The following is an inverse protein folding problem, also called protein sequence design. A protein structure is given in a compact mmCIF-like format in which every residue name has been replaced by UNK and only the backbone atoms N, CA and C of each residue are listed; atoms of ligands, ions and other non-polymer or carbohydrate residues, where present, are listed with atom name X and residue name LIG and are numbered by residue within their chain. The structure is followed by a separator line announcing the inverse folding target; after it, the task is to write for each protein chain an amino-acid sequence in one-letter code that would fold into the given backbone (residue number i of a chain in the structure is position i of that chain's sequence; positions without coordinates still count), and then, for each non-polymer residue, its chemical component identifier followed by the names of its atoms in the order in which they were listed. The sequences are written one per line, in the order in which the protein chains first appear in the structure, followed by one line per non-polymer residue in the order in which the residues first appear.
data_IF_174993911337
#
_entry.id   IF_174993911337
#
_cell.length_a   1.000
_cell.length_b   1.000
_cell.length_c   1.000
_cell.angle_alpha   90.00
_cell.angle_beta   90.00
_cell.angle_gamma   90.00
#
_symmetry.space_group_name_H-M   'P 1'
#
loop_
_entity.id
_entity.type
_entity.pdbx_description
1 polymer ?
#
# COMPACT_ATOMS: atom_id res chain seq x y z
N UNK A 1 -26.65 49.39 36.90
CA UNK A 1 -27.59 49.01 35.59
C UNK A 1 -26.83 47.78 35.02
N UNK A 2 -26.60 46.18 35.83
CA UNK A 2 -25.70 45.73 34.43
C UNK A 2 -26.14 45.06 33.81
N UNK A 3 -26.53 44.64 32.86
CA UNK A 3 -26.93 43.99 31.55
C UNK A 3 -25.75 42.85 30.84
N UNK A 4 -26.17 41.44 31.48
CA UNK A 4 -25.75 40.30 31.39
C UNK A 4 -26.55 39.97 29.76
N UNK A 5 -25.24 40.05 29.03
CA UNK A 5 -25.05 39.19 27.89
C UNK A 5 -25.16 37.70 27.80
N UNK A 6 -26.34 37.42 27.86
CA UNK A 6 -26.23 35.59 27.45
C UNK A 6 -25.86 35.67 26.12
N UNK A 7 -24.61 34.88 26.36
CA UNK A 7 -24.03 33.97 25.59
C UNK A 7 -24.38 32.70 25.15
N UNK A 8 -25.68 32.89 23.96
CA UNK A 8 -26.54 31.72 22.86
C UNK A 8 -25.33 30.47 22.86
N UNK A 9 -24.62 29.86 23.26
CA UNK A 9 -24.23 28.62 22.53
C UNK A 9 -25.15 27.87 21.77
N UNK A 10 -24.48 28.23 20.98
CA UNK A 10 -25.27 26.80 19.89
C UNK A 10 -24.56 25.59 19.62
N UNK A 11 -25.65 24.45 19.82
CA UNK A 11 -25.33 23.47 19.86
C UNK A 11 -24.59 22.95 18.68
N UNK A 12 -23.45 22.05 18.68
CA UNK A 12 -22.40 21.57 17.69
C UNK A 12 -22.93 21.71 16.36
N UNK A 13 -22.61 22.58 15.34
CA UNK A 13 -22.66 21.88 13.93
C UNK A 13 -22.35 20.96 13.25
N UNK A 14 -22.40 19.85 13.29
CA UNK A 14 -22.10 18.77 12.71
C UNK A 14 -21.10 19.39 11.50
N UNK A 15 -20.04 19.28 11.38
CA UNK A 15 -18.51 19.75 10.81
C UNK A 15 -18.89 18.45 9.73
N UNK A 16 -19.46 18.93 8.81
CA UNK A 16 -18.69 17.54 7.71
C UNK A 16 -17.65 17.94 6.91
N UNK A 17 -17.11 16.83 6.86
CA UNK A 17 -15.60 16.61 7.14
C UNK A 17 -15.08 17.30 5.41
N UNK A 18 -14.78 18.62 5.41
CA UNK A 18 -14.03 19.03 4.22
C UNK A 18 -13.13 18.38 3.29
N UNK A 19 -13.25 17.95 2.07
CA UNK A 19 -12.24 17.26 1.65
C UNK A 19 -10.73 18.02 1.57
N UNK A 20 -10.20 17.17 2.66
CA UNK A 20 -8.95 17.48 2.56
C UNK A 20 -7.97 17.51 1.34
N UNK A 21 -7.27 18.53 0.55
CA UNK A 21 -5.99 18.93 -0.20
C UNK A 21 -4.65 17.63 0.30
N UNK A 22 -4.92 16.86 1.23
CA UNK A 22 -4.06 16.31 1.92
C UNK A 22 -3.89 14.82 0.65
N UNK A 23 -2.36 14.70 0.17
CA UNK A 23 -2.39 13.45 -0.65
C UNK A 23 -2.53 12.09 -0.16
N UNK A 24 -2.92 11.73 0.78
CA UNK A 24 -3.48 10.85 1.16
C UNK A 24 -4.22 10.64 2.42
N UNK A 25 -5.07 9.55 3.12
CA UNK A 25 -6.03 9.72 4.39
C UNK A 25 -5.05 10.05 5.61
N UNK A 26 -5.67 10.36 6.41
CA UNK A 26 -4.92 11.07 8.42
C UNK A 26 -3.82 9.44 8.63
N UNK A 27 -4.23 8.14 8.49
CA UNK A 27 -3.63 7.34 9.10
C UNK A 27 -2.15 7.14 8.47
N UNK A 28 -2.64 7.02 7.05
CA UNK A 28 -1.36 7.32 6.36
C UNK A 28 -0.40 8.51 6.35
N UNK A 29 -1.11 9.40 6.24
CA UNK A 29 -0.14 10.79 6.23
C UNK A 29 0.16 11.03 8.04
N UNK A 30 -0.16 10.12 8.95
CA UNK A 30 0.69 9.99 10.31
C UNK A 30 1.92 9.21 10.02
N UNK A 31 1.96 7.97 9.16
CA UNK A 31 3.22 7.52 8.66
C UNK A 31 4.23 8.20 8.19
N UNK A 32 3.80 8.87 7.61
CA UNK A 32 5.36 9.61 7.30
C UNK A 32 5.70 10.91 7.94
N UNK A 33 4.84 11.13 8.68
CA UNK A 33 4.78 12.82 9.95
C UNK A 33 5.71 12.10 11.64
N UNK A 34 5.16 10.92 11.63
CA UNK A 34 5.61 10.43 12.30
C UNK A 34 6.66 8.87 12.94
N UNK A 35 6.74 8.23 11.80
CA UNK A 35 7.05 6.85 11.55
C UNK A 35 8.24 6.86 10.47
N UNK A 36 8.55 8.30 9.95
CA UNK A 36 9.41 8.39 8.92
C UNK A 36 9.43 7.52 7.75
N UNK A 37 8.01 7.43 7.31
CA UNK A 37 7.78 6.88 6.22
C UNK A 37 8.38 7.61 5.08
N UNK A 38 8.90 7.26 3.77
CA UNK A 38 9.19 8.50 2.58
C UNK A 38 7.81 8.40 1.85
N UNK A 39 7.73 9.06 1.27
CA UNK A 39 6.49 9.88 -0.04
C UNK A 39 7.45 8.93 -1.53
N UNK A 40 6.97 8.23 -2.43
CA UNK A 40 7.29 7.67 -3.72
C UNK A 40 6.03 7.57 -4.38
N UNK A 41 6.61 7.45 -5.65
CA UNK A 41 5.33 7.68 -7.15
C UNK A 41 6.18 6.33 -7.69
N UNK A 42 5.50 6.25 -8.78
CA UNK A 42 5.56 5.19 -9.75
C UNK A 42 7.36 5.52 -10.65
N UNK A 43 7.62 6.97 -10.24
CA UNK A 43 9.01 7.17 -10.59
C UNK A 43 10.25 7.18 -9.76
N UNK A 44 9.69 7.13 -8.64
CA UNK A 44 10.74 7.14 -7.17
C UNK A 44 11.20 6.22 -6.45
N UNK A 45 9.78 5.40 -6.37
CA UNK A 45 9.73 3.70 -6.04
C UNK A 45 11.06 3.40 -5.99
N UNK A 46 11.15 2.88 -7.66
CA UNK A 46 12.62 1.69 -7.58
C UNK A 46 13.84 2.38 -7.15
N UNK A 47 14.01 3.67 -6.96
CA UNK A 47 15.52 4.36 -6.61
C UNK A 47 15.39 4.57 -5.39
N UNK A 48 14.34 4.49 -4.55
CA UNK A 48 13.91 4.49 -2.78
C UNK A 48 14.06 2.98 -2.62
N UNK A 49 13.72 2.13 -3.00
CA UNK A 49 13.66 0.50 -2.65
C UNK A 49 15.41 0.31 -3.18
N UNK A 50 15.87 0.60 -3.81
CA UNK A 50 17.36 0.52 -4.13
C UNK A 50 18.43 0.93 -3.36
N UNK A 51 17.77 2.00 -2.10
CA UNK A 51 18.74 2.43 -1.07
C UNK A 51 19.42 1.32 0.05
N UNK A 52 19.48 -0.08 -0.28
CA UNK A 52 19.64 -0.75 0.50
C UNK A 52 18.61 -1.29 1.41
N UNK A 53 18.81 -3.04 1.82
CA UNK A 53 18.15 -3.62 2.78
C UNK A 53 16.61 -3.46 2.43
N UNK A 54 16.21 -4.15 3.23
CA UNK A 54 14.72 -4.42 3.11
C UNK A 54 14.00 -3.22 3.24
N UNK A 55 12.35 -2.88 2.53
CA UNK A 55 12.11 -2.06 1.98
C UNK A 55 10.49 -2.19 2.13
N UNK A 56 9.60 -1.24 2.65
CA UNK A 56 7.97 -1.93 2.04
C UNK A 56 7.58 -0.97 2.16
N UNK A 57 6.37 -0.80 1.12
CA UNK A 57 5.96 0.58 0.23
C UNK A 57 4.05 -0.32 0.54
N UNK A 58 3.56 0.70 1.66
CA UNK A 58 1.83 0.56 1.70
C UNK A 58 1.23 1.29 0.56
N UNK A 59 0.11 0.60 -0.11
CA UNK A 59 -0.76 0.81 -1.01
C UNK A 59 -2.04 0.88 -0.20
N UNK A 60 -2.78 2.02 0.60
CA UNK A 60 -3.30 1.85 1.12
C UNK A 60 -5.14 1.91 0.76
N UNK A 61 -5.19 2.73 -0.74
CA UNK A 61 -6.41 2.52 -1.41
C UNK A 61 -6.75 3.80 -0.96
N UNK A 62 -8.18 4.58 -1.89
CA UNK A 62 -9.20 4.89 -0.94
C UNK A 62 -9.77 4.60 0.05
N UNK A 63 -10.28 5.65 1.22
CA UNK A 63 -10.16 5.43 2.16
C UNK A 63 -11.95 5.33 3.10
N UNK A 64 -12.67 5.32 2.03
CA UNK A 64 -14.32 5.43 1.35
C UNK A 64 -14.25 4.10 0.94
N UNK A 65 -13.87 3.84 -0.19
CA UNK A 65 -14.12 2.26 -0.67
C UNK A 65 -13.08 0.97 -0.21
N UNK A 66 -12.11 1.72 0.45
CA UNK A 66 -10.90 0.38 1.34
C UNK A 66 -10.27 0.39 2.51
N UNK A 67 -11.66 0.87 3.66
CA UNK A 67 -11.43 1.14 5.03
C UNK A 67 -10.05 0.66 5.70
N UNK A 68 -10.22 -0.69 5.44
CA UNK A 68 -8.83 -1.26 5.94
C UNK A 68 -7.62 -0.96 5.39
N UNK A 69 -7.29 0.22 4.74
CA UNK A 69 -6.20 1.23 4.62
C UNK A 69 -5.29 1.86 5.89
N UNK A 70 -6.76 2.12 6.40
CA UNK A 70 -6.55 2.87 7.62
C UNK A 70 -5.64 2.10 8.79
N UNK A 71 -6.89 0.43 8.58
CA UNK A 71 -6.54 -0.03 9.89
C UNK A 71 -4.92 -0.77 9.59
N UNK A 72 -4.37 -1.30 8.44
CA UNK A 72 -3.08 -1.47 8.21
C UNK A 72 -2.02 -0.15 8.04
N UNK A 73 -2.43 0.40 7.73
CA UNK A 73 -1.46 1.73 8.44
C UNK A 73 -1.38 2.26 9.71
N UNK A 74 -2.58 2.08 10.71
CA UNK A 74 -2.31 1.74 11.98
C UNK A 74 -1.48 1.12 13.04
N UNK A 75 -1.12 -0.40 12.28
CA UNK A 75 -0.70 -1.31 12.74
C UNK A 75 0.54 -1.64 11.93
N UNK A 76 1.00 -0.85 11.23
CA UNK A 76 2.51 -0.98 10.38
C UNK A 76 3.62 -1.00 11.19
N UNK A 77 3.60 0.97 12.17
CA UNK A 77 3.80 0.84 12.83
C UNK A 77 4.45 -0.33 14.22
N UNK A 78 3.26 -0.78 14.36
CA UNK A 78 3.55 -2.27 15.16
C UNK A 78 4.19 -3.66 14.76
N UNK A 79 4.04 -3.39 13.44
CA UNK A 79 4.83 -4.42 12.49
C UNK A 79 6.30 -4.21 12.83
N UNK A 80 6.67 -2.95 12.70
CA UNK A 80 7.93 -2.02 12.54
C UNK A 80 8.56 -2.69 14.05
N UNK A 81 8.15 -2.29 15.25
CA UNK A 81 8.39 -2.69 16.50
C UNK A 81 8.93 -4.24 16.92
N UNK A 82 7.75 -4.82 16.02
CA UNK A 82 8.05 -6.59 16.25
C UNK A 82 9.10 -6.93 14.78
N UNK A 83 9.99 -6.30 14.09
CA UNK A 83 10.89 -6.69 13.45
C UNK A 83 12.12 -5.22 13.42
N UNK A 84 12.41 -4.89 14.69
CA UNK A 84 13.50 -3.72 14.89
C UNK A 84 14.44 -3.23 13.80
N UNK A 85 14.44 -2.03 13.35
CA UNK A 85 15.67 -2.05 12.55
C UNK A 85 15.44 -2.70 11.40
N UNK A 86 14.32 -4.17 10.72
CA UNK A 86 14.77 -5.22 9.17
C UNK A 86 14.32 -4.32 8.24
N UNK A 87 13.00 -3.03 8.19
CA UNK A 87 12.67 -2.18 6.82
C UNK A 87 12.32 -0.88 7.31
N UNK A 88 12.52 -0.25 6.18
CA UNK A 88 11.83 1.04 6.07
C UNK A 88 10.47 0.43 5.17
N UNK A 89 9.88 2.00 5.44
CA UNK A 89 8.68 1.97 4.89
C UNK A 89 8.49 3.24 4.16
N UNK A 90 7.62 3.22 2.95
CA UNK A 90 7.25 4.61 2.10
C UNK A 90 5.95 4.49 1.93
N UNK A 91 5.17 5.36 1.80
CA UNK A 91 3.64 5.38 1.60
C UNK A 91 3.49 6.42 -0.02
N UNK A 92 2.38 5.97 -0.44
CA UNK A 92 2.16 6.49 -1.93
C UNK A 92 0.76 7.67 -2.04
N UNK A 93 0.99 8.54 -2.40
CA UNK A 93 0.44 9.26 -2.23
C UNK A 93 -0.86 8.93 -3.26
N UNK A 94 -2.52 8.90 -3.08
CA UNK A 94 -3.85 8.41 -3.52
C UNK A 94 -3.46 8.43 -5.11
N UNK A 95 -3.46 9.55 -5.24
CA UNK A 95 -3.32 9.88 -6.61
C UNK A 95 -2.28 8.76 -8.16
N UNK A 96 -1.28 8.39 -7.29
CA UNK A 96 0.06 7.45 -7.67
C UNK A 96 -0.54 6.15 -7.36
N UNK A 97 -1.02 6.00 -6.78
CA UNK A 97 -1.51 4.87 -6.49
C UNK A 97 -1.57 3.01 -7.48
N UNK A 98 -2.74 4.00 -8.07
CA UNK A 98 -2.91 3.19 -8.67
C UNK A 98 -1.81 2.50 -10.27
N UNK A 99 -0.79 3.42 -10.32
CA UNK A 99 0.08 3.41 -11.46
C UNK A 99 1.23 2.98 -10.62
N UNK A 100 1.57 2.96 -9.54
CA UNK A 100 2.66 2.28 -8.17
C UNK A 100 2.01 0.22 -8.78
N UNK A 101 0.51 0.15 -8.34
CA UNK A 101 0.10 -0.59 -7.86
C UNK A 101 0.45 -1.68 -9.49
N UNK A 102 -0.05 -0.92 -10.58
CA UNK A 102 0.05 -1.77 -12.10
C UNK A 102 1.75 -1.96 -12.52
N UNK A 103 2.58 -1.06 -11.61
CA UNK A 103 3.45 -1.36 -12.21
C UNK A 103 4.39 -2.88 -11.46
N UNK A 104 3.59 -3.01 -10.18
CA UNK A 104 4.07 -3.89 -9.68
C UNK A 104 3.14 -5.27 -9.63
N UNK A 105 1.95 -4.98 -10.11
CA UNK A 105 0.86 -6.39 -10.15
C UNK A 105 -0.03 -6.31 -9.26
N UNK A 106 -0.22 -5.38 -8.36
CA UNK A 106 -1.11 -5.37 -7.21
C UNK A 106 -2.38 -5.04 -7.64
N UNK A 107 -3.34 -5.97 -7.21
CA UNK A 107 -4.74 -5.73 -7.60
C UNK A 107 -6.09 -5.26 -6.56
N UNK A 108 -5.16 -5.81 -5.45
CA UNK A 108 -6.02 -5.60 -4.28
C UNK A 108 -5.42 -4.17 -3.35
N UNK A 109 -6.51 -3.44 -2.81
CA UNK A 109 -6.13 -3.13 -1.45
C UNK A 109 -6.73 -2.90 -0.67
N UNK A 110 -6.22 -2.79 0.93
CA UNK A 110 -3.99 -2.15 0.96
C UNK A 110 -3.69 -3.35 0.40
N UNK A 111 -2.67 -2.84 0.45
CA UNK A 111 -1.34 -4.16 -0.52
C UNK A 111 -0.24 -3.44 0.85
N UNK A 112 1.22 -4.62 1.32
CA UNK A 112 2.47 -4.29 1.84
C UNK A 112 2.99 -4.48 0.36
N UNK A 113 3.76 -4.11 -0.07
CA UNK A 113 4.74 -4.14 -1.57
C UNK A 113 6.00 -4.25 -0.68
N UNK A 114 7.28 -5.52 -0.87
CA UNK A 114 8.19 -5.79 -0.14
C UNK A 114 9.15 -5.69 -1.67
N UNK A 115 10.14 -5.13 -0.65
CA UNK A 115 11.35 -5.10 -1.75
C UNK A 115 12.92 -5.24 -0.96
N UNK A 116 13.78 -5.74 -1.69
CA UNK A 116 15.20 -6.01 -1.47
C UNK A 116 15.93 -5.52 -2.29
N UNK A 117 17.38 -4.48 -2.04
CA UNK A 117 18.07 -3.42 -3.03
C UNK A 117 17.52 -3.27 -4.29
N UNK A 118 16.24 -3.00 -4.24
CA UNK A 118 15.70 -2.53 -5.81
C UNK A 118 14.86 -3.82 -6.21
N UNK A 119 14.91 -4.79 -5.75
CA UNK A 119 14.33 -5.95 -6.21
C UNK A 119 12.87 -6.15 -5.35
N UNK A 120 12.00 -6.65 -6.47
CA UNK A 120 10.79 -7.08 -5.57
C UNK A 120 10.87 -8.25 -4.83
N UNK A 121 10.30 -8.18 -3.98
CA UNK A 121 10.34 -9.75 -3.07
C UNK A 121 8.54 -10.60 -3.05
N UNK A 122 7.57 -9.68 -2.36
CA UNK A 122 6.18 -10.20 -2.59
C UNK A 122 5.78 -9.40 -2.18
N UNK A 123 4.38 -9.51 -1.86
CA UNK A 123 3.31 -8.35 -1.80
C UNK A 123 2.47 -9.20 -0.77
N UNK A 124 1.62 -8.55 0.65
CA UNK A 124 0.97 -9.01 1.36
C UNK A 124 -0.10 -8.11 0.80
N UNK A 125 -1.34 -8.76 0.78
CA UNK A 125 -2.79 -7.78 0.02
C UNK A 125 -3.42 -8.53 1.20
N UNK A 126 -4.70 -7.21 1.73
CA UNK A 126 -5.56 -7.33 2.60
C UNK A 126 -5.25 -7.02 3.78
N UNK A 127 -6.17 -6.73 4.83
CA UNK A 127 -6.03 -6.69 6.27
C UNK A 127 -6.17 -7.85 6.75
N UNK A 128 -5.00 -8.35 7.91
CA UNK A 128 -4.68 -9.77 8.04
C UNK A 128 -4.84 -9.84 9.60
N UNK A 129 -5.07 -11.07 10.16
CA UNK A 129 -4.91 -11.12 11.34
C UNK A 129 -3.66 -10.99 12.23
N UNK A 130 -3.44 -10.56 13.30
CA UNK A 130 -2.00 -9.78 13.79
C UNK A 130 -0.72 -11.34 13.68
N UNK A 131 -1.30 -11.99 14.03
CA UNK A 131 -0.43 -13.43 13.88
C UNK A 131 -0.05 -13.79 11.98
N UNK A 132 -1.09 -13.96 11.67
CA UNK A 132 -1.01 -14.23 10.46
C UNK A 132 0.25 -13.08 9.47
N UNK A 133 0.06 -11.92 10.07
CA UNK A 133 0.77 -10.36 9.57
C UNK A 133 2.41 -10.59 10.23
N UNK A 134 2.29 -11.42 11.16
CA UNK A 134 3.74 -11.46 11.98
C UNK A 134 4.59 -12.55 10.94
N UNK A 135 3.48 -13.80 10.73
CA UNK A 135 4.24 -14.21 9.58
C UNK A 135 4.50 -13.92 8.67
N UNK A 136 3.79 -13.43 8.01
CA UNK A 136 3.64 -13.30 6.35
C UNK A 136 4.84 -12.27 6.55
N UNK A 137 5.14 -11.51 7.46
CA UNK A 137 6.25 -10.39 7.22
C UNK A 137 7.76 -10.94 7.43
N UNK A 138 7.71 -11.98 8.63
CA UNK A 138 8.85 -12.55 8.95
C UNK A 138 9.22 -13.64 7.23
N UNK A 139 8.38 -14.23 6.77
CA UNK A 139 8.71 -14.74 5.71
C UNK A 139 8.67 -13.66 4.33
N UNK A 140 8.34 -12.91 4.01
CA UNK A 140 8.80 -11.77 3.18
C UNK A 140 10.30 -11.85 3.56
N UNK A 141 10.51 -10.69 4.60
CA UNK A 141 11.48 -10.63 5.10
C UNK A 141 13.15 -11.98 4.91
N UNK A 142 12.22 -13.38 5.15
CA UNK A 142 13.43 -14.64 4.61
C UNK A 142 13.33 -14.92 2.99
N UNK A 143 12.11 -14.51 2.20
CA UNK A 143 12.08 -14.90 0.65
C UNK A 143 13.48 -14.30 0.19
N UNK A 144 13.98 -15.07 -0.86
CA UNK A 144 14.64 -14.31 -1.97
C UNK A 144 13.80 -13.49 -2.82
N UNK A 145 14.09 -12.38 -3.34
CA UNK A 145 13.65 -11.03 -4.71
C UNK A 145 12.97 -12.31 -6.23
N UNK A 146 11.67 -12.00 -6.08
CA UNK A 146 11.06 -12.24 -7.18
C UNK A 146 10.83 -11.48 -8.50
N UNK A 147 10.01 -11.60 -8.93
CA UNK A 147 9.17 -10.91 -10.13
C UNK A 147 7.89 -10.63 -9.91
N UNK A 148 7.99 -9.22 -10.18
CA UNK A 148 6.10 -8.92 -10.11
C UNK A 148 5.09 -9.93 -10.91
N UNK A 149 4.22 -10.02 -10.29
CA UNK A 149 3.05 -10.32 -10.88
C UNK A 149 2.35 -9.88 -12.23
N UNK A 150 2.76 -10.01 -13.55
CA UNK A 150 2.26 -9.39 -14.66
C UNK A 150 0.57 -9.35 -14.40
N UNK A 151 0.31 -8.03 -14.97
CA UNK A 151 -1.11 -7.74 -15.23
C UNK A 151 -1.17 -8.36 -16.63
N UNK A 152 -1.63 -9.25 -17.10
CA UNK A 152 -2.07 -9.28 -18.57
C UNK A 152 -2.70 -10.98 -18.68
N UNK A 153 -3.23 -10.61 -20.01
CA UNK A 153 -4.75 -11.38 -20.30
C UNK A 153 -3.53 -12.82 -20.98
N UNK A 154 -3.23 -13.98 -20.53
CA UNK A 154 -2.39 -14.67 -21.28
C UNK A 154 -2.97 -14.98 -22.75
N UNK A 155 -2.20 -14.54 -23.47
CA UNK A 155 -2.76 -14.94 -25.20
C UNK A 155 -2.45 -16.38 -25.28
N UNK A 156 -3.27 -17.31 -25.00
CA UNK A 156 -3.21 -18.43 -25.42
C UNK A 156 -2.71 -18.38 -27.31
N UNK A 157 -1.71 -18.31 -27.71
CA UNK A 157 -0.96 -18.97 -28.56
C UNK A 157 -1.86 -20.24 -29.19
N UNK A 158 -3.39 -20.69 -29.76
CA UNK A 158 -3.48 -21.59 -30.21
C UNK A 158 -2.63 -22.26 -31.49
N UNK A 159 -1.87 -22.96 -31.11
CA UNK A 159 -0.84 -23.47 -32.43
C UNK A 159 -1.88 -24.46 -33.16
N UNK A 160 -2.26 -24.26 -34.29
CA UNK A 160 -3.48 -24.90 -35.05
C UNK A 160 -2.61 -25.87 -35.64
N UNK A 161 -2.28 -26.74 -35.00
CA UNK A 161 -1.74 -28.00 -35.55
C UNK A 161 -2.62 -28.28 -37.10
N UNK A 162 -2.29 -27.91 -38.37
CA UNK A 162 -2.91 -28.63 -39.90
C UNK A 162 -1.79 -30.32 -39.67
N UNK A 163 -2.99 -30.81 -39.19
CA UNK A 163 -3.10 -32.56 -39.52
C UNK A 163 -3.04 -32.73 -41.40
N UNK A 164 -1.93 -32.54 -42.17
CA UNK A 164 -2.28 -32.92 -42.93
C UNK A 164 -2.48 -34.56 -43.21
N UNK A 165 -3.31 -34.79 -43.36
CA UNK A 165 -4.23 -36.23 -43.76
C UNK A 165 -3.48 -36.59 -45.21
N UNK A 166 -2.37 -36.83 -45.49
CA UNK A 166 -2.39 -37.60 -46.67
C UNK A 166 -2.90 -38.36 -46.98
N UNK A 167 -3.88 -39.22 -47.79
CA UNK A 167 -4.74 -39.78 -48.59
C UNK A 167 -3.43 -40.58 -49.50
N UNK A 168 -3.73 -41.59 -49.16
CA UNK A 168 -3.56 -42.76 -50.81
C UNK A 168 -4.98 -44.06 -50.53
#
# INVERSE_FOLDING_TARGET
MTTATLETSTPGALQIPQPSNDPAAPLVMRLAREFGAAWVDEKTVADWSAGGGDRVVLLAGDAVRFPEGQDVAAVLPELMKSFPKRFQIAVVPRDNEDAVAKRYGSQRWPTLLFFRDGQYVTAIAGMQDWDVYLKAVAAALAMPPSRPPTIGIPVVSQTSKASDSGCH
#
